data_IF_873087456940
#
_entry.id   IF_873087456940
#
_cell.length_a   1.000
_cell.length_b   1.000
_cell.length_c   1.000
_cell.angle_alpha   90.00
_cell.angle_beta   90.00
_cell.angle_gamma   90.00
#
_symmetry.space_group_name_H-M   'P 1'
#
loop_
_entity.id
_entity.type
_entity.pdbx_description
1 polymer ?
#
# COMPACT_ATOMS: atom_id res chain seq x y z
N UNK A 1 39.15 -18.58 -8.65
CA UNK A 1 37.69 -17.78 -9.79
C UNK A 1 36.93 -18.51 -9.61
N UNK A 2 36.65 -19.96 -9.65
CA UNK A 2 35.69 -21.04 -9.74
C UNK A 2 35.32 -20.69 -8.07
N UNK A 3 35.65 -20.72 -7.26
CA UNK A 3 35.02 -21.07 -6.02
C UNK A 3 34.51 -19.66 -5.25
N UNK A 4 34.87 -18.31 -6.11
CA UNK A 4 34.71 -17.06 -5.79
C UNK A 4 32.98 -17.04 -6.45
N UNK A 5 32.90 -17.36 -7.89
CA UNK A 5 31.85 -17.46 -8.50
C UNK A 5 30.33 -18.42 -8.05
N UNK A 6 31.15 -19.57 -7.43
CA UNK A 6 29.82 -20.68 -6.57
C UNK A 6 29.49 -19.87 -5.56
N UNK A 7 30.09 -19.34 -4.86
CA UNK A 7 29.86 -18.60 -3.61
C UNK A 7 29.06 -17.31 -3.42
N UNK A 8 29.70 -16.54 -4.64
CA UNK A 8 28.60 -15.44 -5.24
C UNK A 8 27.06 -16.03 -5.74
N UNK A 9 27.45 -16.72 -6.64
CA UNK A 9 25.71 -17.29 -7.28
C UNK A 9 25.11 -18.21 -6.20
N UNK A 10 25.31 -18.21 -5.29
CA UNK A 10 24.93 -18.66 -3.78
C UNK A 10 24.61 -17.53 -2.83
N UNK A 11 24.85 -16.33 -2.68
CA UNK A 11 24.73 -15.69 -1.88
C UNK A 11 23.63 -14.88 -3.01
N UNK A 12 23.32 -14.93 -4.03
CA UNK A 12 22.45 -13.95 -5.21
C UNK A 12 21.12 -15.14 -5.34
N UNK A 13 21.33 -16.49 -5.38
CA UNK A 13 19.93 -17.20 -5.37
C UNK A 13 19.39 -17.24 -3.75
N UNK A 14 19.85 -17.04 -3.21
CA UNK A 14 19.33 -16.88 -1.01
C UNK A 14 18.81 -16.00 -1.24
N UNK A 15 19.30 -14.90 -1.80
CA UNK A 15 18.52 -13.23 -1.58
C UNK A 15 16.98 -13.47 -2.89
N UNK A 16 17.35 -14.18 -3.96
CA UNK A 16 16.13 -14.27 -4.92
C UNK A 16 14.79 -15.33 -4.06
N UNK A 17 15.08 -16.09 -3.37
CA UNK A 17 14.38 -16.54 -2.88
C UNK A 17 14.04 -16.27 -1.47
N UNK A 18 14.58 -15.51 -0.63
CA UNK A 18 14.07 -14.55 0.33
C UNK A 18 12.74 -13.61 -0.37
N UNK A 19 13.13 -13.35 -1.49
CA UNK A 19 12.48 -11.58 -1.86
C UNK A 19 10.87 -12.63 -2.65
N UNK A 20 10.97 -13.83 -2.73
CA UNK A 20 9.38 -14.33 -3.59
C UNK A 20 8.75 -14.66 -1.96
N UNK A 21 9.32 -14.96 -1.19
CA UNK A 21 8.57 -15.39 0.09
C UNK A 21 7.78 -14.31 0.72
N UNK A 22 8.74 -12.52 0.79
CA UNK A 22 8.49 -11.74 1.20
C UNK A 22 7.11 -10.99 0.51
N UNK A 23 7.24 -11.48 -0.84
CA UNK A 23 5.78 -10.35 -1.74
C UNK A 23 4.91 -11.59 -1.23
N UNK A 24 5.01 -12.86 -1.55
CA UNK A 24 3.83 -13.84 -0.76
C UNK A 24 3.12 -13.49 0.44
N UNK A 25 4.08 -13.63 2.02
CA UNK A 25 3.51 -12.42 2.78
C UNK A 25 2.68 -11.20 2.67
N UNK A 26 3.21 -10.08 2.01
CA UNK A 26 2.39 -8.89 1.76
C UNK A 26 1.09 -8.73 0.94
N UNK A 27 1.51 -10.43 0.20
CA UNK A 27 -0.14 -10.45 -0.59
C UNK A 27 -1.10 -10.64 0.51
N UNK A 28 -0.82 -11.96 1.17
CA UNK A 28 -1.57 -12.96 2.62
C UNK A 28 -2.04 -11.60 3.52
N UNK A 29 -0.93 -10.56 3.70
CA UNK A 29 -1.63 -9.47 4.51
C UNK A 29 -2.58 -8.53 4.10
N UNK A 30 -2.36 -8.22 3.13
CA UNK A 30 -3.00 -7.79 2.11
C UNK A 30 -4.30 -7.63 1.75
N UNK A 31 -4.81 -9.24 1.34
CA UNK A 31 -5.43 -10.11 1.48
C UNK A 31 -6.63 -10.03 2.75
N UNK A 32 -5.76 -10.33 3.84
CA UNK A 32 -6.47 -10.75 5.19
C UNK A 32 -7.09 -9.08 5.43
N UNK A 33 -6.64 -8.09 5.30
CA UNK A 33 -6.89 -6.57 5.21
C UNK A 33 -8.13 -6.26 4.86
N UNK A 34 -7.98 -6.88 2.97
CA UNK A 34 -9.57 -6.90 2.50
C UNK A 34 -10.39 -7.47 3.29
N UNK A 35 -10.49 -8.53 3.89
CA UNK A 35 -11.34 -9.82 4.14
C UNK A 35 -11.73 -8.96 5.37
N UNK A 36 -10.92 -8.32 6.08
CA UNK A 36 -11.50 -7.27 7.46
C UNK A 36 -12.23 -6.40 7.28
N UNK A 37 -12.20 -5.44 5.94
CA UNK A 37 -12.45 -4.35 5.69
C UNK A 37 -13.65 -4.66 4.91
N UNK A 38 -13.61 -5.90 4.33
CA UNK A 38 -15.35 -6.67 3.75
C UNK A 38 -16.20 -6.80 5.00
N UNK A 39 -15.48 -6.87 6.10
CA UNK A 39 -16.33 -7.02 7.44
C UNK A 39 -16.71 -5.83 8.26
N UNK A 40 -16.32 -4.81 7.41
CA UNK A 40 -16.46 -3.45 7.75
C UNK A 40 -15.23 -3.08 9.31
N UNK A 41 -14.17 -4.32 9.62
CA UNK A 41 -13.56 -4.25 10.81
C UNK A 41 -12.53 -3.09 10.07
N UNK A 42 -12.18 -1.73 10.28
CA UNK A 42 -11.36 -0.94 9.21
C UNK A 42 -9.90 -1.06 10.59
N UNK A 43 -10.55 -1.34 11.76
CA UNK A 43 -9.29 -0.72 12.79
C UNK A 43 -8.36 -2.45 12.69
N UNK A 44 -8.69 -3.71 12.26
CA UNK A 44 -8.10 -4.97 11.99
C UNK A 44 -7.62 -4.60 10.22
N UNK A 45 -8.01 -4.06 9.55
CA UNK A 45 -7.99 -4.27 8.10
C UNK A 45 -6.74 -3.16 8.25
N UNK A 46 -6.82 -2.19 8.67
CA UNK A 46 -5.39 -1.05 8.96
C UNK A 46 -4.59 -1.49 9.46
N UNK A 47 -4.42 -2.22 10.37
CA UNK A 47 -3.30 -3.23 11.05
C UNK A 47 -2.06 -4.13 9.97
N UNK A 48 -3.76 -5.07 9.05
CA UNK A 48 -3.13 -5.96 8.13
C UNK A 48 -2.34 -5.13 6.77
N UNK A 49 -2.59 -4.12 6.45
CA UNK A 49 -2.36 -2.67 5.49
C UNK A 49 -1.25 -2.51 5.30
N UNK A 50 -0.79 -1.88 7.05
CA UNK A 50 0.36 -1.76 7.40
C UNK A 50 1.35 -2.46 7.44
N UNK A 51 1.14 -3.62 7.93
CA UNK A 51 1.79 -5.13 7.88
C UNK A 51 2.52 -5.00 6.33
N UNK A 52 1.30 -5.38 5.42
CA UNK A 52 1.24 -5.47 3.96
C UNK A 52 2.70 -4.42 2.85
N UNK A 53 2.48 -3.32 3.80
CA UNK A 53 3.18 -2.14 3.28
C UNK A 53 4.50 -2.68 3.94
N UNK A 54 4.66 -3.12 4.79
CA UNK A 54 6.04 -3.00 5.90
C UNK A 54 6.85 -4.88 4.89
N UNK A 55 6.02 -5.14 4.49
CA UNK A 55 6.43 -6.41 3.57
C UNK A 55 6.71 -6.18 2.31
N UNK A 56 6.04 -5.33 1.60
CA UNK A 56 6.12 -4.81 0.18
C UNK A 56 6.88 -3.57 0.11
N UNK A 57 7.83 -3.23 1.06
CA UNK A 57 9.05 -2.28 0.89
C UNK A 57 10.14 -2.95 0.66
N UNK A 58 10.53 -3.37 0.30
CA UNK A 58 11.52 -4.50 -0.27
C UNK A 58 11.30 -4.33 -2.01
N UNK A 59 12.09 -3.67 -2.88
CA UNK A 59 12.48 -2.99 -4.30
C UNK A 59 10.95 -4.10 -5.25
N UNK A 60 11.07 -4.92 -4.70
CA UNK A 60 9.91 -6.24 -5.44
C UNK A 60 8.84 -5.86 -5.47
N UNK A 61 8.42 -5.35 -5.03
CA UNK A 61 6.53 -4.81 -5.00
C UNK A 61 6.66 -3.98 -6.00
N UNK A 62 6.21 -3.65 -6.86
CA UNK A 62 5.87 -2.87 -7.85
C UNK A 62 4.75 -1.85 -7.34
N UNK A 63 5.03 -0.63 -7.93
CA UNK A 63 4.07 0.76 -7.26
C UNK A 63 2.84 0.40 -7.20
N UNK A 64 2.37 -0.38 -8.52
CA UNK A 64 0.90 -0.52 -8.76
C UNK A 64 0.48 -1.54 -7.38
N UNK A 65 1.23 -2.18 -6.84
CA UNK A 65 0.74 -2.87 -5.53
C UNK A 65 1.00 -1.86 -4.23
N UNK A 66 1.93 -1.31 -4.06
CA UNK A 66 1.98 -0.36 -3.13
C UNK A 66 1.53 0.74 -2.90
N UNK A 67 0.48 1.13 -4.08
CA UNK A 67 -0.64 2.11 -4.16
C UNK A 67 -1.76 1.28 -4.14
N UNK A 68 -1.92 0.48 -4.33
CA UNK A 68 -3.09 -0.68 -3.77
C UNK A 68 -3.41 -0.23 -2.57
N UNK A 69 -1.92 -0.64 -1.86
CA UNK A 69 -1.80 -0.87 -0.34
C UNK A 69 -2.37 0.61 0.45
N UNK A 70 -1.44 1.29 -0.22
CA UNK A 70 -1.86 3.10 0.19
C UNK A 70 -3.11 3.48 -0.11
N UNK A 71 -3.74 3.06 -0.99
CA UNK A 71 -5.11 3.60 -1.10
C UNK A 71 -6.15 2.54 0.05
N UNK A 72 -5.74 1.26 0.60
CA UNK A 72 -6.78 0.86 1.26
C UNK A 72 -6.38 1.23 2.57
N UNK A 73 -5.21 1.65 3.08
CA UNK A 73 -4.52 2.27 4.28
C UNK A 73 -5.55 3.84 4.26
N UNK A 74 -5.61 4.45 3.23
CA UNK A 74 -6.57 5.49 3.30
C UNK A 74 -8.04 5.12 3.46
N UNK A 75 -8.28 4.30 2.75
CA UNK A 75 -9.90 4.32 3.16
C UNK A 75 -9.87 3.87 4.15
N UNK A 76 -9.10 3.15 5.20
CA UNK A 76 -9.66 2.40 6.81
C UNK A 76 -9.31 3.86 7.53
N UNK A 77 -8.23 4.54 7.13
CA UNK A 77 -8.34 5.91 7.81
C UNK A 77 -9.48 6.74 8.23
N UNK A 78 -10.11 7.43 6.56
CA UNK A 78 -11.37 8.28 6.30
C UNK A 78 -12.41 7.00 7.06
N UNK A 79 -12.56 6.29 6.96
CA UNK A 79 -13.80 5.24 7.70
C UNK A 79 -13.69 4.89 9.36
N UNK A 80 -11.93 5.41 9.85
CA UNK A 80 -12.04 5.90 10.82
C UNK A 80 -12.10 7.00 11.54
N UNK A 81 -12.32 8.17 10.82
CA UNK A 81 -12.83 9.45 11.12
C UNK A 81 -11.04 9.99 11.29
N UNK A 82 -9.90 9.77 10.54
CA UNK A 82 -8.84 10.30 10.54
C UNK A 82 -8.50 10.44 9.11
N UNK A 83 -9.12 11.44 8.70
CA UNK A 83 -9.56 12.50 7.06
C UNK A 83 -8.41 12.88 6.56
N UNK A 84 -7.63 13.71 7.72
CA UNK A 84 -6.10 14.22 7.42
C UNK A 84 -5.05 13.26 7.12
N UNK A 85 -4.97 11.88 7.58
CA UNK A 85 -4.17 11.38 7.33
C UNK A 85 -4.61 10.16 6.50
N UNK A 86 -5.76 9.92 6.06
CA UNK A 86 -6.44 9.63 4.57
C UNK A 86 -5.67 10.34 3.33
N UNK A 87 -6.26 11.56 3.87
CA UNK A 87 -5.71 12.60 2.85
C UNK A 87 -3.93 12.03 2.21
N UNK A 88 -3.14 12.17 2.71
CA UNK A 88 -1.74 11.27 2.51
C UNK A 88 -1.49 10.40 1.75
N UNK A 89 -2.46 9.53 2.43
CA UNK A 89 -2.23 7.88 1.92
C UNK A 89 -2.67 7.87 0.40
N UNK A 90 -3.92 8.52 0.53
CA UNK A 90 -4.45 8.74 -1.30
C UNK A 90 -3.31 9.72 -2.11
N UNK A 91 -2.93 10.40 -1.72
CA UNK A 91 -1.76 11.41 -2.65
C UNK A 91 -0.80 10.37 -2.72
N UNK A 92 -0.13 9.84 -1.92
CA UNK A 92 0.77 8.55 -2.19
C UNK A 92 0.34 8.17 -2.97
N UNK A 93 -0.97 6.86 -2.99
CA UNK A 93 -1.29 6.08 -3.95
C UNK A 93 -1.39 6.63 -5.18
N UNK A 94 -1.84 8.38 -5.60
CA UNK A 94 -2.26 8.49 -6.84
C UNK A 94 -0.51 8.66 -7.42
N UNK A 95 0.25 9.42 -6.83
CA UNK A 95 1.98 9.45 -7.02
C UNK A 95 2.58 8.28 -7.39
N UNK A 96 2.34 7.53 -6.85
CA UNK A 96 2.95 6.13 -7.38
C UNK A 96 2.18 5.00 -8.76
N UNK A 97 0.92 5.70 -8.86
CA UNK A 97 0.41 5.80 -10.40
C UNK A 97 0.51 6.38 -11.14
N UNK A 98 1.24 7.36 -11.23
CA UNK A 98 1.45 8.27 -11.85
C UNK A 98 0.45 9.50 -12.13
N UNK A 99 -0.43 10.05 -11.01
CA UNK A 99 -1.71 10.13 -11.51
C UNK A 99 -2.92 9.69 -12.21
N UNK A 100 -2.42 8.17 -12.53
CA UNK A 100 -3.85 8.00 -13.07
C UNK A 100 -4.39 6.47 -11.96
N UNK A 101 -5.02 7.38 -11.09
CA UNK A 101 -6.07 6.42 -9.88
C UNK A 101 -7.05 7.11 -10.25
N UNK A 102 -8.11 6.64 -10.30
CA UNK A 102 -9.31 7.73 -10.10
C UNK A 102 -10.11 7.23 -9.15
N UNK A 103 -10.11 6.34 -8.85
CA UNK A 103 -10.55 5.53 -7.43
C UNK A 103 -10.32 6.58 -6.05
N UNK A 104 -8.69 6.49 -5.91
CA UNK A 104 -7.81 7.28 -5.07
C UNK A 104 -8.32 8.73 -5.11
N UNK A 105 -8.30 9.38 -6.75
CA UNK A 105 -8.85 10.62 -6.58
C UNK A 105 -10.10 10.99 -6.01
N UNK A 106 -10.98 10.16 -6.26
CA UNK A 106 -12.77 10.54 -5.64
C UNK A 106 -12.80 10.25 -4.08
N UNK A 107 -11.79 9.54 -3.47
CA UNK A 107 -11.64 9.29 -2.23
C UNK A 107 -10.94 10.32 -1.61
N UNK A 108 -9.65 11.05 -2.38
CA UNK A 108 -9.32 12.16 -1.73
C UNK A 108 -10.59 13.64 -1.56
N UNK A 109 -10.56 13.75 -2.90
CA UNK A 109 -11.88 14.83 -3.03
C UNK A 109 -12.65 14.42 -1.76
N UNK A 110 -13.67 13.17 -1.07
CA UNK A 110 -14.20 13.13 -0.43
C UNK A 110 -13.63 13.24 1.26
N UNK A 111 -12.26 13.11 1.02
CA UNK A 111 -11.59 13.16 2.15
C UNK A 111 -11.21 14.06 2.55
N UNK A 112 -10.98 15.57 1.91
CA UNK A 112 -10.49 16.92 1.71
C UNK A 112 -11.85 17.48 2.09
N UNK A 113 -13.36 17.55 1.55
CA UNK A 113 -14.26 18.08 1.85
C UNK A 113 -14.70 17.89 3.19
N UNK A 114 -14.50 16.34 4.16
CA UNK A 114 -14.74 16.40 5.24
C UNK A 114 -13.90 17.21 6.12
N UNK A 115 -12.35 17.32 5.53
CA UNK A 115 -12.00 18.53 6.28
C UNK A 115 -12.16 19.90 5.81
N UNK A 116 -13.40 20.38 5.43
CA UNK A 116 -13.81 21.67 4.80
C UNK A 116 -12.84 21.96 3.72
N UNK A 117 -11.41 21.51 2.93
CA UNK A 117 -10.80 22.32 1.96
C UNK A 117 -11.37 21.91 0.51
N UNK A 118 -12.26 22.77 0.77
CA UNK A 118 -13.55 22.73 -0.44
C UNK A 118 -12.56 22.60 -1.84
N UNK A 119 -11.73 23.78 -1.59
CA UNK A 119 -10.82 24.00 -3.09
C UNK A 119 -9.90 23.11 -3.31
N UNK A 120 -9.80 21.76 -2.33
CA UNK A 120 -8.60 20.97 -2.82
C UNK A 120 -9.51 19.43 -3.15
N UNK A 121 -11.16 19.37 -2.29
CA UNK A 121 -11.90 18.55 -2.81
C UNK A 121 -12.05 18.83 -4.59
N UNK A 122 -12.48 19.97 -5.45
CA UNK A 122 -12.72 20.44 -6.46
C UNK A 122 -11.38 20.15 -7.31
N UNK A 123 -10.54 19.50 -6.99
CA UNK A 123 -9.22 19.45 -7.25
C UNK A 123 -8.73 18.10 -7.62
N UNK A 124 -9.10 17.21 -6.75
CA UNK A 124 -9.17 15.72 -6.57
C UNK A 124 -10.19 14.98 -7.71
#
# INVERSE_FOLDING_TARGET
MKRLLLSILMILTLAAAGVSAQDKAARRAFEKGLAAAGRENFAAALGDFERALTLAEPAAAGDDFRAAIYFNIGVCRYRLKDSARAVREFETAIELKKGVYEKAFYALGMADAELGDWPAAERA
#
